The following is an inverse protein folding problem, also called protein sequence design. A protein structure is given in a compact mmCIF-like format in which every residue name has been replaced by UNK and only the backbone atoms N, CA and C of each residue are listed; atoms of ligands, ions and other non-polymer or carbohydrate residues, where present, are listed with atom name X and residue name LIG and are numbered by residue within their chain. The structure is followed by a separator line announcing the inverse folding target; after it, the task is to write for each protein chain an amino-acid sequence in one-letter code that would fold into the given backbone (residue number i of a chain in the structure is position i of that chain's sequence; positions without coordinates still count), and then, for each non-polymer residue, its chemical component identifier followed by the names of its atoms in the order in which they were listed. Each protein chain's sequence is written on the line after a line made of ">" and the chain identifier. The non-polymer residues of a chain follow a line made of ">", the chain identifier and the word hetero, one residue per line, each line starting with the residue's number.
data_IF_414853073236
#
_entry.id   IF_414853073236
#
_cell.length_a   1.000
_cell.length_b   1.000
_cell.length_c   1.000
_cell.angle_alpha   90.00
_cell.angle_beta   90.00
_cell.angle_gamma   90.00
#
_symmetry.space_group_name_H-M   'P 1'
#
loop_
_entity.id
_entity.type
_entity.pdbx_description
1 polymer ?
#
# COMPACT_ATOMS: atom_id res chain seq x y z
N UNK A 1 -6.70 -5.57 0.07
CA UNK A 1 -6.75 -3.93 0.63
C UNK A 1 -7.52 -4.12 1.67
N UNK A 2 -8.75 -4.29 2.13
CA UNK A 2 -9.20 -4.45 3.34
C UNK A 2 -8.61 -4.63 4.80
N UNK A 3 -8.34 -5.81 4.52
CA UNK A 3 -7.31 -6.56 5.31
C UNK A 3 -6.07 -6.09 5.57
N UNK A 4 -5.26 -5.35 4.28
CA UNK A 4 -4.19 -4.34 4.58
C UNK A 4 -3.90 -3.32 5.68
N UNK A 5 -5.01 -2.74 5.32
CA UNK A 5 -5.46 -1.78 5.91
C UNK A 5 -5.26 -2.08 7.45
N UNK A 6 -6.32 -2.77 7.92
CA UNK A 6 -6.40 -3.33 8.88
C UNK A 6 -5.52 -3.90 9.68
N UNK A 7 -4.20 -4.58 9.24
CA UNK A 7 -3.17 -5.27 9.19
C UNK A 7 -2.76 -3.85 9.73
N UNK A 8 -2.60 -2.75 9.04
CA UNK A 8 -1.74 -1.64 9.53
C UNK A 8 -2.51 -0.65 10.42
N UNK A 9 -3.65 -1.13 10.99
CA UNK A 9 -3.85 -0.32 11.80
C UNK A 9 -5.01 0.71 11.64
N UNK A 10 -5.40 0.51 9.91
CA UNK A 10 -6.11 2.02 9.49
C UNK A 10 -7.77 1.32 9.49
N UNK A 11 -8.40 1.90 9.33
CA UNK A 11 -9.85 1.28 9.11
C UNK A 11 -10.05 0.52 8.08
N UNK A 12 -10.41 -0.87 7.75
CA UNK A 12 -11.03 -1.80 6.24
C UNK A 12 -11.60 -1.00 5.28
N UNK A 13 -12.53 -0.41 5.98
CA UNK A 13 -13.47 0.41 5.12
C UNK A 13 -13.21 1.15 3.89
N UNK A 14 -12.06 1.99 4.16
CA UNK A 14 -11.08 2.81 3.70
C UNK A 14 -10.92 2.39 2.50
N UNK A 15 -11.16 0.86 2.30
CA UNK A 15 -9.94 0.05 0.87
C UNK A 15 -11.77 0.61 0.07
N UNK A 16 -12.72 0.81 0.20
CA UNK A 16 -13.60 0.38 -0.87
C UNK A 16 -13.71 2.22 -1.25
N UNK A 17 -13.56 3.36 -0.32
CA UNK A 17 -14.38 4.30 -0.96
C UNK A 17 -12.84 4.53 -1.86
N UNK A 18 -13.18 5.60 -3.17
CA UNK A 18 -12.26 5.42 -4.07
C UNK A 18 -11.37 7.10 -3.40
N UNK A 19 -10.32 6.86 -4.29
CA UNK A 19 -8.88 8.02 -3.68
C UNK A 19 -9.00 7.83 -2.49
N UNK A 20 -9.91 7.49 -1.52
CA UNK A 20 -9.40 7.77 -0.05
C UNK A 20 -8.75 6.27 0.26
N UNK A 21 -9.17 5.16 -0.33
CA UNK A 21 -8.23 4.18 -0.45
C UNK A 21 -6.67 4.63 -1.02
N UNK A 22 -6.35 5.43 -1.95
CA UNK A 22 -5.09 5.59 -2.03
C UNK A 22 -4.37 6.61 -1.22
N UNK A 23 -4.96 7.46 -0.49
CA UNK A 23 -4.44 8.06 0.71
C UNK A 23 -4.23 7.36 1.45
N UNK A 24 -5.24 6.38 2.65
CA UNK A 24 -4.83 6.20 3.47
C UNK A 24 -3.34 4.93 2.58
N UNK A 25 -3.12 4.23 1.49
CA UNK A 25 -2.47 3.22 1.70
C UNK A 25 -0.94 4.16 1.21
N UNK A 26 -1.31 5.17 1.23
CA UNK A 26 0.35 6.31 0.62
C UNK A 26 0.68 6.83 1.66
N UNK A 27 -0.19 7.22 2.36
CA UNK A 27 0.39 8.26 3.26
C UNK A 27 0.31 7.64 4.93
N UNK A 28 -0.50 6.98 5.01
CA UNK A 28 -0.66 5.98 6.44
C UNK A 28 -0.19 4.93 6.67
N UNK A 29 -0.10 4.25 5.16
CA UNK A 29 0.71 2.26 5.14
C UNK A 29 2.05 2.69 4.68
N UNK A 30 2.20 3.81 3.34
CA UNK A 30 3.84 3.85 3.04
C UNK A 30 4.40 5.17 3.18
N UNK A 31 3.47 5.81 4.29
CA UNK A 31 4.87 6.87 5.44
C UNK A 31 4.94 8.40 4.45
N UNK A 32 4.36 8.30 2.83
CA UNK A 32 4.32 9.80 2.20
C UNK A 32 3.34 10.59 2.48
N UNK A 33 3.95 11.86 1.78
CA UNK A 33 3.34 13.08 2.09
C UNK A 33 2.10 12.74 1.12
N UNK A 34 0.79 14.40 0.97
CA UNK A 34 -0.15 14.59 0.42
C UNK A 34 0.31 14.80 -1.40
N UNK A 35 1.79 15.04 -1.66
CA UNK A 35 1.78 15.20 -3.05
C UNK A 35 2.08 14.03 -3.38
N UNK A 36 3.00 12.59 -2.83
CA UNK A 36 3.39 11.29 -3.57
C UNK A 36 1.36 11.10 -3.33
N UNK A 37 0.49 11.38 -2.61
CA UNK A 37 -1.12 10.88 -3.25
C UNK A 37 -1.82 11.52 -4.59
N UNK A 38 -1.21 13.26 -4.78
CA UNK A 38 -1.81 13.10 -6.36
C UNK A 38 -0.77 12.73 -7.09
N UNK A 39 0.51 12.72 -7.11
CA UNK A 39 1.41 11.91 -8.03
C UNK A 39 0.54 10.59 -8.57
N UNK A 40 0.10 9.76 -7.51
CA UNK A 40 -0.55 8.33 -7.70
C UNK A 40 -2.04 8.44 -8.36
N UNK A 41 -2.39 9.33 -8.70
CA UNK A 41 -3.56 9.59 -9.32
C UNK A 41 -3.52 10.18 -10.30
N UNK A 42 -2.44 11.00 -10.63
CA UNK A 42 -2.28 11.96 -12.01
C UNK A 42 -1.30 10.80 -13.29
N UNK A 43 -0.37 10.06 -12.22
CA UNK A 43 0.77 9.34 -13.19
C UNK A 43 0.63 8.45 -12.27
N UNK A 44 0.04 7.34 -13.10
CA UNK A 44 -0.07 6.04 -12.61
C UNK A 44 1.00 4.59 -12.27
N UNK A 45 2.51 5.61 -13.43
CA UNK A 45 3.40 4.60 -12.74
C UNK A 45 4.14 4.99 -11.73
N UNK A 46 3.58 6.47 -11.04
CA UNK A 46 4.39 6.87 -9.77
C UNK A 46 3.92 5.94 -8.40
N UNK A 47 3.00 5.11 -8.85
CA UNK A 47 2.61 4.50 -7.27
C UNK A 47 3.11 3.31 -7.40
N UNK A 48 4.03 2.92 -8.14
CA UNK A 48 5.07 1.93 -7.81
C UNK A 48 5.62 1.95 -6.53
N UNK A 49 6.11 3.73 -6.42
CA UNK A 49 7.03 3.75 -5.58
C UNK A 49 6.72 3.44 -4.03
N UNK A 50 5.01 4.31 -4.02
CA UNK A 50 4.63 3.76 -2.48
C UNK A 50 4.49 2.93 -2.00
N UNK A 51 3.99 1.45 -3.84
CA UNK A 51 3.79 0.40 -3.10
C UNK A 51 5.03 -0.77 -2.65
N UNK A 52 5.96 -0.15 -3.30
CA UNK A 52 7.89 -0.93 -2.66
C UNK A 52 7.46 -0.16 -1.85
N UNK A 53 7.35 0.82 -0.89
CA UNK A 53 6.70 1.15 0.60
C UNK A 53 6.40 0.68 1.55
N UNK A 54 4.99 0.70 0.66
CA UNK A 54 4.50 -0.71 1.35
C UNK A 54 4.67 -2.21 1.70
N UNK A 55 5.24 -2.63 0.62
CA UNK A 55 5.74 -4.00 0.61
C UNK A 55 6.67 -4.06 1.37
N UNK A 56 8.06 -2.97 1.93
CA UNK A 56 9.10 -2.44 2.69
C UNK A 56 8.21 -2.55 4.19
N UNK A 57 6.97 -2.19 4.18
CA UNK A 57 6.95 -1.71 5.55
C UNK A 57 5.34 -3.09 6.40
N UNK A 58 5.96 -3.93 4.96
CA UNK A 58 5.28 -5.15 5.44
C UNK A 58 6.24 -7.01 5.60
N UNK A 59 7.76 -5.56 6.02
CA UNK A 59 8.86 -6.73 5.72
C UNK A 59 9.02 -7.50 4.19
N UNK A 60 8.83 -6.96 3.23
CA UNK A 60 8.73 -7.85 2.19
C UNK A 60 10.08 -6.51 0.63
N UNK A 61 10.61 -7.05 0.34
CA UNK A 61 11.69 -6.33 -0.40
C UNK A 61 10.76 -5.94 -1.69
N UNK A 62 11.73 -4.81 -2.92
CA UNK A 62 11.44 -4.22 -4.04
C UNK A 62 10.72 -4.79 -5.02
N UNK A 63 10.90 -6.48 -5.06
CA UNK A 63 10.50 -7.06 -5.96
C UNK A 63 8.68 -7.09 -5.83
N UNK A 64 8.31 -7.50 -4.48
CA UNK A 64 6.96 -7.56 -4.04
C UNK A 64 6.26 -6.19 -4.40
N UNK A 65 7.08 -5.34 -3.92
CA UNK A 65 6.37 -3.78 -4.65
C UNK A 65 5.98 -3.77 -5.82
N UNK A 66 6.94 -4.11 -6.64
CA UNK A 66 6.58 -4.27 -8.41
C UNK A 66 5.53 -5.38 -8.45
N UNK A 67 5.50 -6.50 -7.59
CA UNK A 67 4.59 -7.74 -7.67
C UNK A 67 2.78 -6.74 -7.24
N UNK A 68 2.85 -5.80 -6.18
CA UNK A 68 1.79 -5.57 -5.94
C UNK A 68 1.53 -4.32 -6.93
N UNK A 69 2.08 -3.73 -7.95
CA UNK A 69 1.81 -2.54 -9.29
C UNK A 69 0.99 -3.80 -10.58
N UNK A 70 1.80 -4.50 -10.96
CA UNK A 70 1.78 -5.41 -11.66
C UNK A 70 0.41 -6.85 -11.58
N UNK A 71 0.45 -7.41 -10.61
CA UNK A 71 -0.26 -8.22 -10.05
C UNK A 71 -0.91 -7.63 -8.67
N UNK A 72 -1.82 -6.75 -8.37
CA UNK A 72 -2.28 -6.33 -7.66
C UNK A 72 -3.59 -7.43 -6.51
N UNK A 73 -4.24 -7.74 -7.60
CA UNK A 73 -5.39 -9.01 -7.30
C UNK A 73 -4.76 -10.34 -6.67
N UNK A 74 -2.90 -10.11 -6.75
CA UNK A 74 -2.85 -11.42 -6.26
C UNK A 74 -2.26 -11.06 -5.04
N UNK A 75 -1.09 -10.03 -5.19
CA UNK A 75 -0.24 -9.67 -4.30
C UNK A 75 -0.47 -8.89 -3.05
N UNK A 76 -1.96 -8.24 -3.07
CA UNK A 76 -2.65 -7.44 -2.28
C UNK A 76 -3.63 -8.35 -1.27
N UNK A 77 -3.88 -9.67 -1.53
CA UNK A 77 -4.52 -10.62 -0.78
C UNK A 77 -3.61 -11.56 -0.10
N UNK A 78 -1.97 -11.91 -0.64
CA UNK A 78 -1.30 -12.53 -0.08
C UNK A 78 -0.78 -11.59 0.87
N UNK A 79 -0.83 -10.22 0.54
CA UNK A 79 -0.20 -9.56 2.15
C UNK A 79 -1.13 -8.70 2.94
N UNK A 80 -2.48 -9.01 2.87
CA UNK A 80 -3.58 -8.92 3.69
C UNK A 80 -3.49 -10.11 4.46
N UNK A 81 -3.83 -11.60 3.66
CA UNK A 81 -4.28 -12.81 4.69
C UNK A 81 -3.09 -13.47 4.49
N UNK A 82 -1.58 -13.32 4.57
CA UNK A 82 -0.88 -13.99 4.73
C UNK A 82 -0.04 -13.63 5.87
N UNK A 83 0.78 -14.15 6.58
CA UNK A 83 1.67 -14.15 7.58
C UNK A 83 2.37 -12.68 7.91
N UNK A 84 2.32 -11.85 6.56
CA UNK A 84 3.55 -10.70 7.18
C UNK A 84 2.54 -9.44 8.00
N UNK A 85 3.00 -8.87 9.15
CA UNK A 85 2.84 -8.01 9.78
C UNK A 85 2.94 -6.73 9.29
N UNK A 86 2.55 -6.26 9.42
CA UNK A 86 2.70 -4.20 9.54
C UNK A 86 4.12 -4.12 10.73
N UNK A 87 5.40 -3.33 10.17
CA UNK A 87 6.37 -3.17 10.86
C UNK A 87 6.47 -1.36 10.89
N UNK A 88 5.30 -0.45 10.44
CA UNK A 88 5.69 0.64 10.24
C UNK A 88 6.05 1.28 8.91
N UNK A 89 5.91 2.55 8.35
CA UNK A 89 6.51 2.95 7.45
C UNK A 89 8.32 2.83 7.20
N UNK A 90 8.95 2.68 6.14
CA UNK A 90 10.11 2.46 6.02
C UNK A 90 10.95 4.15 6.11
N UNK A 91 11.46 3.83 7.27
CA UNK A 91 11.42 5.60 7.02
C UNK A 91 13.01 5.39 6.31
#
# INVERSE_FOLDING_TARGET
>A
MWKVFTKAGQPGWAAIIPLYNVYVLVTEVAGRDLLWVILSIVVPLALVVPLIDVAKAFGKGTGYGVGLWLLGPIFFPLLGFGSARYQGAPR
#
